data_IF_710672562813
#
_entry.id   IF_710672562813
#
_cell.length_a   1.000
_cell.length_b   1.000
_cell.length_c   1.000
_cell.angle_alpha   90.00
_cell.angle_beta   90.00
_cell.angle_gamma   90.00
#
_symmetry.space_group_name_H-M   'P 1'
#
loop_
_entity.id
_entity.type
_entity.pdbx_description
1 polymer ?
#
# COMPACT_ATOMS: atom_id res chain seq x y z
N UNK A 1 -15.64 23.58 18.89
CA UNK A 1 -15.89 24.78 19.78
C UNK A 1 -14.96 25.89 19.22
N UNK A 2 -15.58 27.34 19.13
CA UNK A 2 -14.67 28.52 19.37
C UNK A 2 -14.01 28.34 20.36
N UNK A 3 -13.12 29.68 20.69
CA UNK A 3 -12.43 30.35 21.86
C UNK A 3 -13.04 31.60 21.81
N UNK A 4 -13.11 32.13 22.94
CA UNK A 4 -13.27 33.61 23.39
C UNK A 4 -13.62 34.22 22.22
N UNK A 5 -12.76 34.50 21.45
CA UNK A 5 -12.42 35.66 19.78
C UNK A 5 -13.06 35.20 18.58
N UNK A 6 -14.11 33.42 19.19
CA UNK A 6 -14.75 33.17 18.16
C UNK A 6 -13.71 32.38 17.11
N UNK A 7 -12.78 31.79 17.35
CA UNK A 7 -11.46 31.14 16.88
C UNK A 7 -11.50 29.58 16.44
N UNK A 8 -11.30 28.94 15.80
CA UNK A 8 -11.48 27.51 15.34
C UNK A 8 -9.99 27.02 15.18
N UNK A 9 -8.85 26.68 16.03
CA UNK A 9 -7.94 26.25 15.37
C UNK A 9 -7.62 24.75 15.26
N UNK A 10 -7.94 23.81 14.55
CA UNK A 10 -7.31 22.23 14.59
C UNK A 10 -6.28 21.43 15.19
N UNK A 11 -5.58 22.55 15.64
CA UNK A 11 -4.09 22.16 16.03
C UNK A 11 -4.32 22.01 17.62
N UNK A 12 -5.44 23.39 18.19
CA UNK A 12 -5.44 23.18 20.18
C UNK A 12 -6.92 23.09 20.33
N UNK A 13 -7.77 22.97 19.25
CA UNK A 13 -9.50 22.70 19.62
C UNK A 13 -9.51 21.24 19.45
N UNK A 14 -9.67 20.40 20.54
CA UNK A 14 -10.91 19.08 20.85
C UNK A 14 -11.67 18.86 19.74
N UNK A 15 -11.83 17.75 18.94
CA UNK A 15 -12.86 17.34 18.74
C UNK A 15 -13.89 16.93 19.48
N UNK A 16 -15.29 17.09 19.81
CA UNK A 16 -15.93 16.57 20.98
C UNK A 16 -17.12 15.74 20.79
N UNK A 17 -16.83 15.17 18.91
CA UNK A 17 -18.21 14.04 18.62
C UNK A 17 -17.83 14.50 16.94
N UNK A 18 -18.11 13.37 16.53
CA UNK A 18 -18.54 13.02 15.12
C UNK A 18 -17.67 11.71 14.38
N UNK A 19 -16.98 12.16 13.39
CA UNK A 19 -16.24 10.48 13.16
C UNK A 19 -14.65 10.33 13.55
N UNK A 20 -14.49 11.64 14.18
CA UNK A 20 -13.46 11.11 15.01
C UNK A 20 -13.72 12.00 16.49
N UNK A 21 -12.69 11.79 17.95
CA UNK A 21 -12.88 12.94 18.91
C UNK A 21 -11.72 13.12 19.58
N UNK A 22 -11.38 14.00 20.29
CA UNK A 22 -9.64 14.41 20.68
C UNK A 22 -9.22 15.51 19.61
N UNK A 23 -8.04 15.58 20.19
CA UNK A 23 -6.90 16.80 19.72
C UNK A 23 -5.85 16.25 17.86
N UNK A 24 -6.81 16.81 16.83
CA UNK A 24 -5.85 15.54 16.18
C UNK A 24 -5.91 16.84 14.66
N UNK A 25 -5.17 17.09 13.86
CA UNK A 25 -5.53 17.95 12.90
C UNK A 25 -5.75 17.54 12.01
N UNK A 26 -5.55 16.17 11.51
CA UNK A 26 -5.55 15.74 10.78
C UNK A 26 -6.84 14.64 10.64
N UNK A 27 -7.61 14.94 11.55
CA UNK A 27 -9.15 13.98 12.04
C UNK A 27 -9.89 14.21 11.16
N UNK A 28 -10.13 15.29 10.24
CA UNK A 28 -11.03 15.17 8.91
C UNK A 28 -10.62 14.76 8.05
N UNK A 29 -9.51 14.15 7.55
CA UNK A 29 -9.45 13.30 6.76
C UNK A 29 -9.12 11.95 6.77
N UNK A 30 -8.61 11.50 7.99
CA UNK A 30 -8.28 10.42 8.28
C UNK A 30 -9.43 9.47 8.64
N UNK A 31 -10.22 10.19 9.19
CA UNK A 31 -11.63 9.33 10.17
C UNK A 31 -12.81 9.71 8.97
N UNK A 32 -12.62 10.07 7.46
CA UNK A 32 -13.63 10.11 6.55
C UNK A 32 -14.50 8.71 6.51
N UNK A 33 -15.79 8.78 6.70
CA UNK A 33 -16.44 7.49 6.51
C UNK A 33 -17.49 7.89 5.17
N UNK A 34 -17.45 6.49 4.16
CA UNK A 34 -18.82 6.51 2.75
C UNK A 34 -20.00 7.40 3.53
N UNK A 35 -20.74 8.33 2.61
CA UNK A 35 -21.42 8.83 3.06
C UNK A 35 -22.42 7.72 2.64
N UNK A 36 -23.45 7.52 3.58
CA UNK A 36 -24.41 6.91 4.02
C UNK A 36 -25.37 6.36 2.62
N UNK A 37 -25.60 7.50 1.94
CA UNK A 37 -26.98 7.44 0.73
C UNK A 37 -25.72 6.76 -0.83
N UNK A 38 -24.20 6.42 -0.68
CA UNK A 38 -23.89 5.43 -1.69
C UNK A 38 -23.99 4.27 -1.13
N UNK A 39 -23.56 3.40 -2.82
CA UNK A 39 -24.02 2.14 -2.86
C UNK A 39 -22.56 1.18 -1.05
N UNK A 40 -23.16 0.50 -0.52
CA UNK A 40 -22.24 -0.34 0.40
C UNK A 40 -20.58 -0.76 -0.32
N UNK A 41 -19.82 -0.93 0.20
CA UNK A 41 -18.22 -1.77 -0.24
C UNK A 41 -17.62 -0.44 -1.05
N UNK A 42 -18.11 0.77 -1.01
CA UNK A 42 -17.04 1.10 -2.12
C UNK A 42 -15.86 1.74 -0.79
N UNK A 43 -14.21 1.68 -1.69
CA UNK A 43 -13.34 2.00 -1.58
C UNK A 43 -12.55 3.34 -2.32
N UNK A 44 -12.14 3.79 -1.07
CA UNK A 44 -11.53 5.33 -2.18
C UNK A 44 -10.36 4.76 -2.58
N UNK A 45 -10.57 4.62 -3.47
CA UNK A 45 -9.03 4.46 -5.03
C UNK A 45 -8.87 5.24 -5.92
N UNK A 46 -7.41 5.84 -5.66
CA UNK A 46 -6.94 6.86 -6.56
C UNK A 46 -5.92 5.64 -7.21
N UNK A 47 -6.24 5.55 -8.59
CA UNK A 47 -5.04 4.81 -9.34
C UNK A 47 -3.74 5.66 -9.93
N UNK A 48 -4.57 7.04 -10.76
CA UNK A 48 -3.81 8.15 -11.07
C UNK A 48 -3.13 8.92 -10.14
N UNK A 49 -2.14 9.23 -10.17
CA UNK A 49 -1.14 10.08 -9.11
C UNK A 49 -1.68 11.10 -9.97
N UNK A 50 -1.29 11.77 -10.87
CA UNK A 50 -2.08 13.04 -11.28
C UNK A 50 -3.32 13.78 -10.52
N UNK A 51 -4.01 12.81 -10.86
CA UNK A 51 -5.55 13.10 -9.90
C UNK A 51 -5.82 13.48 -9.16
N UNK A 52 -5.81 14.80 -8.35
CA UNK A 52 -5.63 15.25 -6.87
C UNK A 52 -7.42 14.87 -6.35
N UNK A 53 -6.99 14.73 -4.85
CA UNK A 53 -8.20 14.52 -4.48
C UNK A 53 -8.75 15.50 -3.96
N UNK A 54 -10.13 15.78 -4.33
CA UNK A 54 -11.33 17.48 -4.10
C UNK A 54 -11.83 17.41 -2.56
N UNK A 55 -11.38 18.00 -2.28
CA UNK A 55 -12.47 18.04 -0.40
C UNK A 55 -12.93 19.59 -0.33
N UNK A 56 -14.23 19.73 0.00
CA UNK A 56 -14.69 20.76 0.56
C UNK A 56 -14.92 20.39 1.88
N UNK A 57 -14.35 21.38 2.50
CA UNK A 57 -14.07 21.88 3.92
C UNK A 57 -15.85 23.31 4.23
N UNK A 58 -16.50 22.43 5.18
CA UNK A 58 -17.66 23.53 5.58
C UNK A 58 -17.89 23.28 6.77
N UNK A 59 -17.61 24.84 7.32
CA UNK A 59 -18.11 25.03 8.75
C UNK A 59 -19.64 25.33 8.95
N UNK A 60 -20.67 24.42 9.84
CA UNK A 60 -21.57 24.63 10.47
C UNK A 60 -21.72 25.47 11.74
N UNK A 61 -23.15 26.11 11.40
CA UNK A 61 -23.63 26.54 12.70
C UNK A 61 -24.43 25.68 13.50
N UNK A 62 -24.31 25.49 14.75
CA UNK A 62 -24.11 24.81 15.89
C UNK A 62 -23.67 22.84 15.70
N UNK A 63 -24.13 22.35 16.59
CA UNK A 63 -24.05 20.50 16.41
C UNK A 63 -25.28 19.91 15.68
N UNK A 64 -25.05 19.88 14.21
CA UNK A 64 -25.81 19.41 13.26
C UNK A 64 -25.76 17.78 13.34
N UNK A 65 -27.15 17.13 13.09
CA UNK A 65 -26.78 15.69 13.07
C UNK A 65 -26.86 15.03 11.70
N UNK A 66 -26.38 14.13 11.24
CA UNK A 66 -26.27 13.85 9.93
C UNK A 66 -28.03 13.65 9.07
N UNK A 67 -28.85 13.38 10.23
CA UNK A 67 -30.62 13.17 9.41
C UNK A 67 -30.65 14.58 8.85
N UNK A 68 -30.25 15.74 9.50
CA UNK A 68 -30.47 16.67 9.00
C UNK A 68 -29.74 16.85 7.84
N UNK A 69 -28.53 16.96 7.70
CA UNK A 69 -27.78 17.33 6.29
C UNK A 69 -28.14 16.02 5.17
N UNK A 70 -28.32 15.07 5.49
CA UNK A 70 -28.87 14.02 4.31
C UNK A 70 -30.39 13.69 3.76
N UNK A 71 -30.97 14.90 4.13
CA UNK A 71 -32.37 14.58 3.65
C UNK A 71 -32.82 15.60 2.49
N UNK A 72 -33.84 14.98 1.83
CA UNK A 72 -34.04 15.28 -0.11
C UNK A 72 -34.34 17.02 0.00
N UNK A 73 -34.63 17.91 0.95
CA UNK A 73 -34.49 19.03 1.09
C UNK A 73 -32.72 19.69 1.08
N UNK A 74 -32.17 19.39 0.04
CA UNK A 74 -30.82 20.28 0.27
C UNK A 74 -31.35 21.23 0.90
N UNK A 75 -30.41 21.83 2.05
CA UNK A 75 -30.42 23.05 2.61
C UNK A 75 -29.92 24.15 1.54
N UNK A 76 -30.63 25.04 1.01
CA UNK A 76 -29.73 26.04 0.57
C UNK A 76 -29.10 26.83 2.18
N UNK A 77 -28.16 25.54 2.38
CA UNK A 77 -28.21 25.70 4.25
C UNK A 77 -28.25 26.93 5.36
N UNK A 78 -28.91 26.93 6.07
CA UNK A 78 -29.00 28.50 6.96
C UNK A 78 -28.04 27.73 8.20
N UNK A 79 -27.46 26.53 7.67
CA UNK A 79 -26.21 26.14 8.77
C UNK A 79 -25.07 26.47 8.52
N UNK A 80 -24.81 26.74 7.11
CA UNK A 80 -23.55 26.93 6.20
C UNK A 80 -23.07 28.24 6.82
N UNK A 81 -21.69 28.09 7.71
CA UNK A 81 -21.40 29.46 7.95
C UNK A 81 -20.22 30.19 6.58
N UNK A 82 -19.15 29.23 6.50
CA UNK A 82 -18.23 29.19 5.62
C UNK A 82 -17.89 27.61 5.05
N UNK A 83 -17.44 28.05 3.75
CA UNK A 83 -16.68 26.88 2.65
C UNK A 83 -15.55 26.77 2.02
N UNK A 84 -14.94 26.26 2.06
CA UNK A 84 -13.86 25.98 1.32
C UNK A 84 -13.17 24.73 0.20
N UNK A 85 -12.73 24.90 -0.67
CA UNK A 85 -12.68 23.86 -1.20
C UNK A 85 -11.07 23.51 -0.98
N UNK A 86 -10.19 22.32 -1.23
CA UNK A 86 -9.29 21.98 -0.61
C UNK A 86 -8.45 21.27 -1.75
N UNK A 87 -7.58 21.33 -2.86
CA UNK A 87 -6.95 19.70 -3.81
C UNK A 87 -5.99 19.03 -2.55
N UNK A 88 -5.55 17.99 -2.58
CA UNK A 88 -4.48 16.95 -1.83
C UNK A 88 -3.91 16.07 -2.94
N UNK A 89 -2.43 16.40 -3.80
CA UNK A 89 -2.17 15.80 -5.04
C UNK A 89 -0.97 14.47 -4.46
N UNK A 90 -1.61 13.71 -4.94
CA UNK A 90 -0.32 12.71 -4.70
C UNK A 90 1.20 12.63 -5.57
N UNK A 91 1.00 13.16 -6.79
CA UNK A 91 2.00 13.98 -7.25
C UNK A 91 2.37 15.17 -7.65
N UNK A 92 3.24 15.27 -6.51
CA UNK A 92 4.10 16.32 -6.44
C UNK A 92 4.65 17.14 -7.67
N UNK A 93 4.89 18.54 -7.63
CA UNK A 93 5.32 19.41 -9.07
C UNK A 93 6.64 19.56 -9.01
N UNK A 94 7.45 18.76 -7.89
CA UNK A 94 8.86 18.71 -7.68
C UNK A 94 9.49 17.02 -8.37
N UNK A 95 8.02 16.21 -8.76
CA UNK A 95 7.99 15.07 -9.01
C UNK A 95 7.41 14.50 -10.57
N UNK A 96 8.80 14.14 -11.56
CA UNK A 96 8.46 13.77 -12.83
C UNK A 96 7.62 11.97 -12.89
N UNK A 97 6.65 12.29 -13.82
CA UNK A 97 6.19 10.60 -14.31
C UNK A 97 6.44 10.40 -15.41
N UNK A 98 7.10 9.12 -15.23
CA UNK A 98 7.65 8.56 -16.68
C UNK A 98 6.52 7.13 -17.10
N UNK A 99 5.83 7.02 -18.18
CA UNK A 99 4.79 6.37 -18.59
C UNK A 99 5.89 5.08 -18.92
N UNK A 100 5.98 3.23 -18.28
CA UNK A 100 6.46 2.86 -18.83
C UNK A 100 5.89 1.69 -19.92
N UNK A 101 6.72 1.60 -20.94
CA UNK A 101 6.21 0.36 -22.08
C UNK A 101 7.32 0.16 -22.79
N UNK A 102 8.24 -1.19 -22.22
CA UNK A 102 9.09 -1.56 -22.56
C UNK A 102 9.54 -2.96 -22.66
N UNK A 103 9.21 -3.73 -23.30
CA UNK A 103 9.01 -5.19 -24.11
C UNK A 103 7.61 -5.67 -23.14
N UNK A 104 7.92 -6.96 -22.58
CA UNK A 104 6.44 -6.97 -21.43
C UNK A 104 6.14 -5.73 -20.39
N UNK A 105 7.22 -5.54 -19.97
CA UNK A 105 6.56 -4.19 -18.64
C UNK A 105 5.56 -3.51 -19.00
N UNK A 106 4.77 -3.37 -18.00
CA UNK A 106 3.76 -1.77 -17.67
C UNK A 106 3.87 -1.26 -16.87
N UNK A 107 3.45 -0.63 -16.70
CA UNK A 107 4.31 0.59 -15.52
C UNK A 107 4.42 1.81 -15.55
N UNK A 108 4.75 2.92 -14.61
CA UNK A 108 5.04 4.26 -14.55
C UNK A 108 6.37 4.66 -13.79
N UNK A 109 7.10 4.88 -13.94
CA UNK A 109 7.89 5.01 -13.17
C UNK A 109 8.15 6.85 -12.76
N UNK A 110 8.56 7.22 -11.41
CA UNK A 110 8.66 8.50 -10.64
C UNK A 110 9.50 8.73 -10.29
N UNK A 111 10.26 10.01 -10.59
CA UNK A 111 12.00 10.67 -9.55
C UNK A 111 11.63 12.03 -9.12
N UNK A 112 12.47 12.23 -8.73
CA UNK A 112 12.73 13.35 -8.13
C UNK A 112 12.99 14.25 -9.81
N UNK A 113 12.38 15.61 -10.28
CA UNK A 113 13.25 16.14 -11.46
C UNK A 113 14.19 16.81 -10.86
N UNK A 114 14.95 17.19 -10.13
CA UNK A 114 15.87 17.92 -9.57
C UNK A 114 17.29 16.85 -9.49
N UNK A 115 16.56 15.17 -9.48
CA UNK A 115 17.67 14.14 -10.04
C UNK A 115 18.06 13.49 -10.88
N UNK A 116 19.10 13.30 -11.64
CA UNK A 116 19.10 12.54 -12.48
C UNK A 116 18.76 10.88 -12.32
N UNK A 117 19.20 10.81 -11.09
CA UNK A 117 19.69 9.50 -10.87
C UNK A 117 18.83 9.41 -9.67
N UNK A 118 18.57 8.40 -8.90
CA UNK A 118 18.02 8.06 -7.21
C UNK A 118 18.30 6.10 -6.66
N UNK A 119 17.76 6.32 -5.31
CA UNK A 119 18.20 4.67 -4.68
C UNK A 119 16.87 4.68 -5.87
N UNK A 120 16.99 2.94 -6.61
CA UNK A 120 15.99 2.68 -7.47
C UNK A 120 15.06 1.84 -6.58
N UNK A 121 13.62 1.65 -6.58
CA UNK A 121 12.22 0.56 -6.02
C UNK A 121 11.85 0.59 -6.86
N UNK A 122 11.18 -0.87 -6.96
CA UNK A 122 9.89 -1.25 -7.80
C UNK A 122 8.82 -1.43 -6.53
N UNK A 123 7.74 -0.85 -6.73
CA UNK A 123 6.75 -0.92 -5.62
C UNK A 123 5.40 -1.59 -6.38
N UNK A 124 5.10 -2.75 -5.35
CA UNK A 124 3.92 -3.95 -6.22
C UNK A 124 2.83 -3.47 -5.47
N UNK A 125 1.63 -3.34 -5.45
CA UNK A 125 0.34 -4.00 -5.36
C UNK A 125 -0.61 -5.27 -5.31
N UNK A 126 -1.61 -5.56 -4.63
CA UNK A 126 -2.17 -6.88 -3.95
C UNK A 126 -2.81 -6.92 -5.66
N UNK A 127 -3.81 -8.21 -5.52
CA UNK A 127 -5.07 -8.24 -5.99
C UNK A 127 -5.97 -7.45 -7.39
N UNK A 128 -5.85 -6.14 -6.77
CA UNK A 128 -6.72 -5.41 -7.32
C UNK A 128 -6.37 -5.08 -8.82
N UNK A 129 -5.26 -5.80 -9.56
CA UNK A 129 -5.28 -5.13 -10.61
C UNK A 129 -4.79 -3.62 -11.32
N UNK A 130 -4.39 -3.62 -12.28
CA UNK A 130 -4.30 -2.42 -13.22
C UNK A 130 -3.21 -1.74 -12.51
N UNK A 131 -2.70 -0.14 -12.59
CA UNK A 131 -1.33 0.15 -12.33
C UNK A 131 -1.97 1.24 -10.82
N UNK A 132 -1.45 1.01 -9.94
CA UNK A 132 -1.62 2.07 -8.80
C UNK A 132 -0.42 2.89 -8.58
N UNK A 133 -0.68 3.92 -8.47
CA UNK A 133 0.45 5.00 -8.69
C UNK A 133 0.95 6.01 -7.63
N UNK A 134 0.08 6.06 -6.64
CA UNK A 134 -0.11 7.20 -5.46
C UNK A 134 0.87 6.92 -4.38
N UNK A 135 1.26 5.72 -4.47
CA UNK A 135 2.88 5.18 -3.39
C UNK A 135 4.09 5.41 -3.85
N UNK A 136 4.03 5.58 -5.37
CA UNK A 136 4.91 5.85 -5.52
C UNK A 136 5.63 7.08 -6.16
N UNK A 137 4.38 7.84 -6.47
CA UNK A 137 4.58 8.94 -6.81
C UNK A 137 4.95 10.08 -5.08
N UNK A 138 4.17 9.47 -4.39
CA UNK A 138 5.00 9.69 -2.87
C UNK A 138 6.15 9.60 -2.22
N UNK A 139 6.40 8.13 -2.73
CA UNK A 139 7.94 7.41 -2.40
C UNK A 139 8.55 8.45 -3.52
N UNK A 140 8.39 8.60 -4.32
CA UNK A 140 9.49 9.56 -5.62
C UNK A 140 9.95 10.86 -4.77
N UNK A 141 8.49 11.76 -4.51
CA UNK A 141 8.78 12.91 -3.53
C UNK A 141 10.24 13.01 -2.57
N UNK A 142 10.29 11.91 -2.02
CA UNK A 142 11.33 11.27 -0.74
C UNK A 142 12.55 10.88 -1.30
N UNK A 143 13.23 11.08 -2.95
CA UNK A 143 14.13 11.25 -3.27
C UNK A 143 14.44 9.74 -4.03
N UNK A 144 13.77 9.17 -4.17
CA UNK A 144 13.74 7.14 -4.85
C UNK A 144 13.00 7.84 -6.07
N UNK A 145 13.84 6.72 -6.97
CA UNK A 145 13.66 6.20 -8.41
C UNK A 145 12.34 5.59 -8.39
N UNK A 146 11.35 5.12 -8.46
CA UNK A 146 10.38 4.42 -8.13
C UNK A 146 9.05 3.99 -9.18
N UNK A 147 9.68 2.75 -9.88
CA UNK A 147 8.43 2.28 -10.91
C UNK A 147 7.62 1.36 -10.13
N UNK A 148 6.10 2.11 -10.35
CA UNK A 148 5.13 1.20 -9.83
C UNK A 148 4.82 0.28 -11.09
N UNK A 149 4.39 -0.56 -10.75
CA UNK A 149 4.67 -1.74 -11.77
C UNK A 149 3.17 -2.59 -11.71
N UNK A 150 2.65 -2.57 -12.98
CA UNK A 150 1.36 -3.47 -12.94
C UNK A 150 2.01 -4.95 -13.56
N UNK A 151 1.33 -5.89 -13.20
CA UNK A 151 1.45 -7.53 -13.78
C UNK A 151 0.84 -7.98 -13.96
N UNK A 152 -0.84 -7.68 -13.91
CA UNK A 152 -2.08 -8.02 -14.45
C UNK A 152 -3.30 -7.23 -14.77
N UNK A 153 -4.27 -7.49 -15.40
CA UNK A 153 -5.20 -6.33 -15.42
C UNK A 153 -4.92 -5.36 -16.31
N UNK A 154 -3.85 -4.90 -17.13
CA UNK A 154 -3.48 -3.83 -17.07
C UNK A 154 -3.12 -3.26 -18.56
N UNK A 155 -3.61 -2.69 -19.74
CA UNK A 155 -3.08 -2.83 -21.19
C UNK A 155 -3.08 -4.13 -21.48
N UNK A 156 -1.88 -4.38 -22.03
CA UNK A 156 -2.35 -5.60 -22.97
C UNK A 156 -1.70 -7.06 -22.03
N UNK A 157 -1.26 -6.62 -20.87
CA UNK A 157 -0.94 -7.92 -19.59
C UNK A 157 -2.07 -8.53 -19.49
N UNK A 158 -2.30 -9.76 -19.06
CA UNK A 158 -2.90 -10.93 -18.62
C UNK A 158 -4.22 -10.34 -18.05
N UNK A 159 -5.34 -10.83 -18.06
CA UNK A 159 -6.79 -9.91 -17.69
C UNK A 159 -6.78 -10.81 -16.09
N UNK A 160 -6.68 -11.96 -15.95
CA UNK A 160 -6.47 -12.20 -14.72
C UNK A 160 -5.47 -13.33 -14.02
N UNK A 161 -5.27 -13.24 -12.91
CA UNK A 161 -3.79 -13.34 -12.31
C UNK A 161 -4.42 -15.20 -11.56
N UNK A 162 -3.82 -16.25 -12.99
CA UNK A 162 -3.53 -17.65 -12.28
C UNK A 162 -2.55 -18.06 -11.65
N UNK A 163 -1.09 -17.26 -12.05
CA UNK A 163 -0.04 -17.32 -11.62
C UNK A 163 1.02 -16.53 -11.67
N UNK A 164 2.08 -16.64 -10.88
CA UNK A 164 3.12 -15.15 -10.14
C UNK A 164 4.49 -15.29 -11.34
N UNK A 165 4.31 -14.92 -12.52
CA UNK A 165 5.71 -14.99 -13.36
C UNK A 165 6.60 -14.37 -12.68
N UNK A 166 7.83 -14.97 -12.07
CA UNK A 166 8.74 -14.52 -11.42
C UNK A 166 9.86 -14.01 -12.75
N UNK A 167 10.06 -14.76 -13.58
CA UNK A 167 10.72 -13.77 -15.54
C UNK A 167 10.20 -12.48 -15.49
N UNK A 168 9.15 -12.15 -15.44
CA UNK A 168 8.71 -10.75 -15.24
C UNK A 168 8.93 -10.04 -14.51
N UNK A 169 9.47 -10.43 -13.45
CA UNK A 169 9.65 -9.30 -12.39
C UNK A 169 11.01 -9.32 -12.42
N UNK A 170 11.93 -10.81 -12.61
CA UNK A 170 13.07 -10.70 -12.98
C UNK A 170 13.60 -9.28 -14.10
N UNK A 171 13.10 -9.58 -14.99
CA UNK A 171 12.85 -8.52 -16.35
C UNK A 171 12.63 -7.11 -15.56
N UNK A 172 12.07 -6.65 -14.88
CA UNK A 172 11.65 -4.86 -14.52
C UNK A 172 12.99 -4.73 -13.43
N UNK A 173 13.11 -5.62 -12.57
CA UNK A 173 14.63 -5.36 -11.46
C UNK A 173 15.44 -4.94 -12.73
N UNK A 174 15.90 -5.78 -13.58
CA UNK A 174 17.07 -5.75 -14.95
C UNK A 174 16.84 -4.40 -15.05
N UNK A 175 15.75 -3.91 -15.85
CA UNK A 175 15.31 -2.80 -16.81
C UNK A 175 15.74 -1.80 -15.53
N UNK A 176 15.34 -2.10 -13.93
CA UNK A 176 15.53 -0.94 -13.25
C UNK A 176 16.59 -0.45 -12.62
N UNK A 177 17.88 -1.66 -13.01
CA UNK A 177 19.52 -1.55 -12.58
C UNK A 177 20.00 -1.10 -13.82
N UNK A 178 19.28 -1.44 -14.90
CA UNK A 178 20.28 -0.60 -16.34
C UNK A 178 19.78 0.85 -16.57
N UNK A 179 18.29 1.25 -16.11
CA UNK A 179 17.93 2.20 -16.02
C UNK A 179 18.86 3.26 -15.56
N UNK A 180 19.15 4.99 -16.67
CA UNK A 180 20.09 5.84 -16.51
C UNK A 180 19.27 6.81 -14.87
N UNK A 181 18.23 6.65 -14.86
CA UNK A 181 17.54 7.09 -13.16
C UNK A 181 17.71 5.82 -11.93
N UNK A 182 18.77 4.90 -12.55
CA UNK A 182 19.10 4.41 -11.13
C UNK A 182 20.54 4.42 -10.85
N UNK A 183 20.81 5.19 -9.50
CA UNK A 183 21.91 5.26 -8.99
C UNK A 183 22.91 4.54 -8.32
N UNK A 184 21.78 2.86 -8.18
CA UNK A 184 23.09 1.73 -7.61
C UNK A 184 23.86 0.96 -9.23
N UNK A 185 23.11 1.12 -10.19
CA UNK A 185 23.37 1.00 -10.98
C UNK A 185 23.18 -1.25 -11.05
N UNK A 186 23.38 -2.36 -12.21
CA UNK A 186 23.56 -3.38 -11.75
C UNK A 186 24.09 -4.22 -10.61
N UNK A 187 25.03 -3.70 -10.25
CA UNK A 187 25.77 -4.26 -9.42
C UNK A 187 25.23 -3.97 -7.76
N UNK A 188 24.30 -2.75 -7.99
CA UNK A 188 24.27 -1.97 -6.78
C UNK A 188 22.89 -2.92 -5.86
N UNK A 189 22.27 -3.28 -6.54
CA UNK A 189 20.89 -3.48 -6.81
C UNK A 189 19.80 -2.64 -6.37
N UNK A 190 18.63 -3.22 -5.87
CA UNK A 190 17.28 -2.17 -5.31
C UNK A 190 16.78 -2.45 -4.57
N UNK A 191 15.35 -1.24 -4.23
CA UNK A 191 14.56 -1.96 -3.17
C UNK A 191 13.48 -2.56 -3.63
N UNK A 192 12.86 -2.93 -2.82
CA UNK A 192 11.69 -3.56 -3.27
C UNK A 192 10.47 -3.44 -1.93
N UNK A 193 9.13 -2.69 -2.44
CA UNK A 193 7.86 -3.04 -1.62
C UNK A 193 6.72 -3.45 -2.10
N UNK A 194 6.14 -3.82 -1.36
CA UNK A 194 4.83 -5.24 -1.96
C UNK A 194 3.92 -4.63 -0.73
N UNK A 195 2.68 -4.78 -0.85
CA UNK A 195 1.31 -5.61 -0.08
C UNK A 195 0.51 -6.31 -0.52
N UNK A 196 0.12 -7.26 0.63
CA UNK A 196 -1.10 -8.30 0.25
C UNK A 196 -0.26 -8.95 -0.63
N UNK A 197 -0.61 -9.79 -1.86
CA UNK A 197 -0.13 -10.18 -3.13
C UNK A 197 1.29 -9.88 -3.52
N UNK A 198 1.37 -8.55 -3.46
CA UNK A 198 2.98 -8.00 -4.12
C UNK A 198 3.67 -8.10 -3.17
N UNK A 199 3.15 -8.15 -1.74
CA UNK A 199 4.23 -8.44 -0.79
C UNK A 199 4.60 -10.28 -0.77
N UNK A 200 3.72 -11.40 -1.27
CA UNK A 200 4.59 -12.02 -1.60
C UNK A 200 5.30 -11.85 -2.73
N UNK A 201 5.41 -11.54 -3.49
CA UNK A 201 5.95 -11.21 -4.96
C UNK A 201 7.44 -10.67 -4.05
N UNK A 202 7.19 -10.04 -3.72
CA UNK A 202 8.56 -9.15 -3.20
C UNK A 202 9.37 -9.82 -2.27
N UNK A 203 8.87 -10.73 -1.69
CA UNK A 203 9.83 -11.86 -0.52
C UNK A 203 10.55 -12.84 -1.91
N UNK A 204 9.52 -13.25 -2.44
CA UNK A 204 10.03 -14.82 -3.60
C UNK A 204 11.24 -13.72 -4.54
N UNK A 205 10.57 -12.53 -4.77
CA UNK A 205 12.13 -12.06 -5.78
C UNK A 205 13.38 -11.86 -5.14
N UNK A 206 13.29 -11.33 -3.37
CA UNK A 206 14.20 -11.33 -2.72
C UNK A 206 15.16 -12.77 -2.10
N UNK A 207 14.18 -13.70 -2.40
CA UNK A 207 15.11 -15.10 -2.15
C UNK A 207 15.59 -15.71 -3.39
N UNK A 208 15.01 -15.19 -4.86
CA UNK A 208 15.21 -15.93 -5.91
C UNK A 208 16.12 -15.06 -7.06
N UNK A 209 16.09 -13.42 -6.99
CA UNK A 209 17.04 -13.08 -7.44
C UNK A 209 18.89 -12.78 -7.17
N UNK A 210 19.27 -13.10 -5.63
CA UNK A 210 20.58 -13.22 -5.12
C UNK A 210 20.21 -11.23 -4.80
N UNK A 211 21.96 -11.25 -5.65
CA UNK A 211 22.21 -9.67 -5.36
C UNK A 211 21.19 -8.39 -5.75
N UNK A 212 20.44 -9.25 -6.44
CA UNK A 212 19.80 -7.52 -7.52
C UNK A 212 19.01 -7.39 -6.48
N UNK A 213 18.81 -7.56 -5.21
CA UNK A 213 17.79 -7.10 -4.42
C UNK A 213 18.21 -6.63 -3.10
N UNK A 214 18.36 -6.05 -2.74
CA UNK A 214 19.15 -5.00 -1.16
C UNK A 214 18.05 -4.96 -0.39
N UNK A 215 16.98 -4.46 -0.41
CA UNK A 215 16.17 -4.16 0.70
C UNK A 215 14.24 -4.87 0.26
N UNK A 216 13.39 -5.11 1.26
CA UNK A 216 12.18 -5.61 0.79
C UNK A 216 11.59 -5.21 2.02
N UNK A 217 10.58 -4.09 1.71
CA UNK A 217 9.46 -3.27 2.44
C UNK A 217 8.03 -4.36 2.03
N UNK A 218 7.97 -5.23 2.71
CA UNK A 218 6.79 -6.53 3.29
C UNK A 218 5.75 -5.92 3.62
N UNK A 219 4.99 -5.47 3.51
CA UNK A 219 3.20 -5.16 4.03
C UNK A 219 2.47 -5.99 4.27
N UNK A 220 1.60 -6.56 5.13
CA UNK A 220 0.63 -7.05 5.20
C UNK A 220 0.36 -8.76 4.03
N UNK A 221 1.37 -9.16 3.78
CA UNK A 221 2.14 -10.22 2.80
C UNK A 221 1.13 -11.71 3.67
N UNK A 222 1.77 -12.64 3.13
CA UNK A 222 1.49 -14.27 3.37
C UNK A 222 2.84 -14.35 4.05
N UNK A 223 2.70 -15.42 5.19
CA UNK A 223 3.51 -16.51 6.09
C UNK A 223 4.61 -17.66 4.79
N UNK A 224 3.14 -18.18 4.05
CA UNK A 224 3.12 -19.25 2.95
C UNK A 224 3.87 -18.36 1.83
N UNK A 225 4.33 -18.81 1.01
CA UNK A 225 5.30 -18.59 -0.55
C UNK A 225 4.41 -18.18 -0.99
N UNK A 226 3.26 -18.02 -1.69
CA UNK A 226 2.56 -17.33 -2.49
C UNK A 226 1.16 -18.30 -1.84
N UNK A 227 -0.13 -17.20 -2.73
CA UNK A 227 -1.51 -17.67 -2.64
C UNK A 227 -1.47 -18.21 -4.52
N UNK A 228 -1.07 -17.58 -5.24
CA UNK A 228 -0.50 -18.26 -6.40
C UNK A 228 0.28 -19.03 -6.79
N UNK A 229 0.33 -20.40 -7.61
CA UNK A 229 1.34 -20.71 -8.03
C UNK A 229 2.62 -19.50 -8.69
N UNK A 230 3.43 -20.27 -8.74
CA UNK A 230 5.01 -19.07 -8.72
C UNK A 230 5.65 -20.08 -9.99
N UNK A 231 6.08 -19.38 -10.84
CA UNK A 231 6.83 -19.44 -11.85
C UNK A 231 8.17 -19.02 -12.11
N UNK A 232 9.33 -19.49 -12.02
CA UNK A 232 10.93 -18.77 -12.31
C UNK A 232 11.19 -19.94 -13.07
N UNK A 233 11.72 -19.44 -14.37
CA UNK A 233 12.94 -20.15 -15.20
C UNK A 233 12.05 -21.53 -15.46
N UNK A 234 11.49 -21.61 -15.68
CA UNK A 234 10.13 -22.75 -16.21
C UNK A 234 10.21 -23.94 -14.94
N UNK A 235 10.37 -23.65 -13.54
CA UNK A 235 10.16 -24.42 -12.46
C UNK A 235 9.12 -23.75 -11.76
N UNK A 236 7.86 -24.46 -11.86
CA UNK A 236 6.46 -24.24 -11.00
C UNK A 236 6.82 -24.50 -9.58
N UNK A 237 6.38 -23.75 -8.82
CA UNK A 237 6.20 -23.97 -7.45
C UNK A 237 4.40 -24.03 -6.95
N UNK A 238 3.70 -25.02 -6.25
CA UNK A 238 2.87 -24.67 -6.34
C UNK A 238 2.59 -23.97 -5.66
N UNK A 239 0.72 -23.31 -5.41
CA UNK A 239 0.32 -22.50 -4.22
C UNK A 239 0.56 -23.45 -3.52
N UNK A 240 0.22 -22.46 -2.27
CA UNK A 240 -0.24 -23.04 -0.47
C UNK A 240 -0.58 -23.08 -0.24
N UNK A 241 -2.24 -22.51 -1.04
CA UNK A 241 -3.51 -22.51 -0.15
C UNK A 241 -4.81 -23.57 -1.21
N UNK A 242 -5.83 -24.33 -0.72
CA UNK A 242 -6.64 -24.72 -1.28
C UNK A 242 -7.40 -23.83 -2.11
N UNK A 243 -8.50 -24.81 -3.09
CA UNK A 243 -9.51 -23.56 -3.65
C UNK A 243 -10.19 -23.19 -3.47
N UNK A 244 -10.48 -23.49 -1.92
CA UNK A 244 -11.81 -23.23 -1.29
C UNK A 244 -12.02 -22.04 -0.23
N UNK A 245 -10.64 -21.39 -0.88
CA UNK A 245 -10.29 -20.38 -0.05
C UNK A 245 -10.51 -18.54 -0.62
N UNK A 246 -11.37 -17.57 0.46
CA UNK A 246 -11.78 -16.98 -0.18
C UNK A 246 -13.01 -16.46 -0.52
N UNK A 247 -14.12 -17.17 -0.28
CA UNK A 247 -15.73 -17.21 -0.67
C UNK A 247 -15.96 -16.10 0.65
N UNK A 248 -17.02 -15.21 -0.33
CA UNK A 248 -17.63 -13.82 0.57
C UNK A 248 -17.36 -13.79 1.68
N UNK A 249 -17.44 -13.08 2.65
CA UNK A 249 -17.82 -12.86 4.16
C UNK A 249 -17.31 -13.51 5.30
N UNK A 250 -16.14 -14.75 4.82
CA UNK A 250 -15.24 -15.22 5.92
C UNK A 250 -13.96 -14.63 5.91
N UNK A 251 -13.79 -14.69 7.74
CA UNK A 251 -12.26 -14.00 7.96
C UNK A 251 -11.27 -15.60 7.72
N UNK A 252 -10.52 -14.89 6.59
CA UNK A 252 -9.48 -15.89 5.69
C UNK A 252 -8.31 -16.02 6.59
N UNK A 253 -8.13 -15.47 7.99
CA UNK A 253 -7.40 -15.46 9.13
C UNK A 253 -8.04 -17.31 9.69
N UNK A 254 -9.13 -17.61 9.51
CA UNK A 254 -9.23 -18.73 10.00
C UNK A 254 -9.09 -20.31 8.53
N UNK A 255 -10.02 -19.65 7.63
CA UNK A 255 -10.39 -20.18 6.37
C UNK A 255 -9.00 -20.97 5.58
N UNK A 256 -8.28 -20.18 5.61
CA UNK A 256 -7.26 -20.17 4.41
C UNK A 256 -5.74 -20.19 5.45
N UNK A 257 -5.38 -19.91 6.36
CA UNK A 257 -3.83 -19.67 6.86
C UNK A 257 -3.13 -20.34 7.43
N UNK A 258 -4.21 -21.43 8.44
CA UNK A 258 -3.83 -22.54 9.48
C UNK A 258 -3.19 -23.23 9.54
N UNK A 259 -2.66 -23.72 8.45
CA UNK A 259 -2.47 -24.90 7.16
C UNK A 259 -0.84 -24.92 6.81
N UNK A 260 -0.20 -23.92 6.66
CA UNK A 260 0.75 -23.63 5.79
C UNK A 260 1.95 -24.48 6.65
N UNK A 261 2.27 -25.88 5.96
CA UNK A 261 3.17 -26.36 6.10
C UNK A 261 4.86 -26.05 6.15
N UNK A 262 5.91 -26.11 6.85
CA UNK A 262 7.08 -25.54 7.20
C UNK A 262 7.81 -25.71 5.61
N UNK A 263 7.73 -26.80 4.76
CA UNK A 263 7.63 -26.69 3.37
C UNK A 263 7.43 -25.80 2.07
N UNK A 264 6.12 -25.16 2.97
CA UNK A 264 5.24 -23.75 2.28
C UNK A 264 5.97 -22.48 2.54
N UNK A 265 6.12 -22.18 3.32
CA UNK A 265 7.00 -21.23 4.04
C UNK A 265 7.98 -20.52 3.22
N UNK A 266 8.08 -19.08 3.54
CA UNK A 266 9.07 -18.49 2.95
C UNK A 266 10.25 -18.38 3.24
N UNK A 267 11.02 -19.33 2.64
CA UNK A 267 12.36 -19.44 3.27
C UNK A 267 13.43 -18.19 3.01
N UNK A 268 12.78 -17.05 4.05
CA UNK A 268 13.51 -15.74 4.04
C UNK A 268 15.36 -15.72 4.44
N UNK A 269 15.49 -17.32 4.44
CA UNK A 269 16.75 -17.40 5.41
C UNK A 269 17.97 -17.29 3.79
N UNK A 270 17.21 -17.94 2.66
CA UNK A 270 18.14 -18.01 1.86
C UNK A 270 18.14 -16.63 1.04
N UNK A 271 17.34 -15.91 1.30
CA UNK A 271 17.85 -14.27 1.22
C UNK A 271 19.63 -13.45 1.75
N UNK A 272 20.12 -12.53 0.85
CA UNK A 272 20.73 -11.91 1.93
C UNK A 272 20.15 -10.45 1.40
N UNK A 273 19.15 -10.47 1.23
CA UNK A 273 18.15 -8.75 1.65
C UNK A 273 18.10 -8.75 2.58
N UNK A 274 18.02 -7.54 3.31
CA UNK A 274 17.26 -7.13 4.41
C UNK A 274 15.70 -6.76 3.98
N UNK A 275 15.13 -7.31 4.93
CA UNK A 275 13.66 -7.31 5.19
C UNK A 275 13.11 -6.21 6.35
N UNK A 276 12.20 -5.53 6.31
CA UNK A 276 11.31 -4.77 6.95
C UNK A 276 9.69 -5.43 7.22
N UNK A 277 9.17 -6.27 8.05
CA UNK A 277 8.13 -6.57 7.65
C UNK A 277 7.42 -5.61 9.13
N UNK A 278 5.88 -5.15 7.76
CA UNK A 278 4.90 -4.22 8.65
C UNK A 278 3.83 -5.33 8.37
N UNK A 279 3.42 -5.37 9.77
CA UNK A 279 1.51 -6.51 10.11
C UNK A 279 1.32 -5.66 10.88
N UNK A 280 -0.38 -5.52 10.16
CA UNK A 280 -0.65 -4.88 11.17
C UNK A 280 -2.01 -5.87 12.26
N UNK A 281 -1.80 -6.23 13.29
CA UNK A 281 -2.81 -7.11 14.61
C UNK A 281 -4.13 -7.10 14.27
N UNK A 282 -4.75 -6.51 12.95
CA UNK A 282 -6.57 -6.64 12.92
C UNK A 282 -6.27 -6.59 11.58
N UNK A 283 -5.83 -7.52 10.91
CA UNK A 283 -5.77 -7.68 9.72
C UNK A 283 -6.80 -8.86 9.37
N UNK A 284 -7.98 -8.74 8.51
CA UNK A 284 -8.59 -9.81 8.27
C UNK A 284 -8.65 -10.45 6.88
N UNK A 285 -7.42 -10.19 6.01
CA UNK A 285 -7.56 -10.67 5.12
C UNK A 285 -6.13 -11.92 5.29
N UNK A 286 -5.36 -11.43 6.09
CA UNK A 286 -4.03 -12.61 6.04
C UNK A 286 -4.01 -12.80 7.82
N UNK A 287 -3.22 -14.00 8.59
CA UNK A 287 -3.34 -13.91 9.86
C UNK A 287 -2.24 -12.77 10.46
N UNK A 288 -2.57 -12.68 11.85
CA UNK A 288 -1.50 -11.91 12.73
C UNK A 288 -0.30 -12.32 12.88
N UNK A 289 -0.14 -13.79 12.98
CA UNK A 289 0.94 -13.83 13.54
C UNK A 289 1.70 -14.35 12.23
N UNK A 290 1.37 -13.82 10.84
CA UNK A 290 2.39 -13.94 10.02
C UNK A 290 3.56 -13.60 9.85
N UNK A 291 3.66 -12.44 10.37
CA UNK A 291 5.32 -11.72 10.36
C UNK A 291 5.41 -11.76 11.48
N UNK A 292 5.51 -12.10 12.29
CA UNK A 292 5.92 -12.60 14.45
C UNK A 292 6.16 -14.24 14.03
N UNK A 293 5.87 -15.61 12.68
CA UNK A 293 6.58 -16.20 12.60
C UNK A 293 7.36 -16.92 11.82
N UNK A 294 7.27 -15.69 10.72
CA UNK A 294 8.25 -15.88 9.62
C UNK A 294 9.68 -14.95 10.65
N UNK A 295 9.17 -14.05 11.24
CA UNK A 295 10.42 -13.16 12.40
C UNK A 295 10.81 -15.50 13.21
N UNK A 296 10.09 -15.18 14.09
CA UNK A 296 9.97 -16.64 15.01
C UNK A 296 11.07 -17.87 14.96
N UNK A 297 10.61 -17.78 13.39
CA UNK A 297 11.11 -19.39 12.85
C UNK A 297 13.07 -19.65 13.17
N UNK A 298 13.67 -18.36 13.04
CA UNK A 298 14.99 -18.14 12.46
C UNK A 298 15.68 -17.36 13.47
N UNK A 299 14.93 -17.21 14.42
CA UNK A 299 16.13 -16.31 15.85
C UNK A 299 17.14 -16.87 16.52
N UNK A 300 18.42 -17.44 16.13
CA UNK A 300 19.83 -17.33 16.77
C UNK A 300 21.20 -16.54 16.00
N UNK A 301 20.48 -16.37 14.47
CA UNK A 301 21.77 -16.09 13.57
C UNK A 301 21.17 -14.95 12.48
N UNK A 302 20.86 -14.28 12.64
CA UNK A 302 19.59 -13.44 11.42
C UNK A 302 19.45 -12.01 12.12
N UNK A 303 19.49 -11.53 13.15
CA UNK A 303 19.34 -10.31 13.94
C UNK A 303 19.46 -9.07 12.84
N UNK A 304 20.34 -8.91 12.73
CA UNK A 304 20.99 -7.81 11.78
C UNK A 304 20.32 -7.17 10.46
N UNK A 305 19.65 -8.70 10.10
CA UNK A 305 19.32 -8.84 8.82
C UNK A 305 17.58 -8.18 8.83
N UNK A 306 17.04 -8.33 9.35
CA UNK A 306 15.46 -8.57 9.50
C UNK A 306 14.90 -7.49 10.45
N UNK A 307 13.81 -6.71 10.05
CA UNK A 307 13.18 -5.91 11.33
C UNK A 307 11.46 -6.10 11.44
N UNK A 308 10.84 -6.15 12.29
CA UNK A 308 9.11 -6.04 12.31
C UNK A 308 8.84 -5.69 13.31
N UNK A 309 7.49 -4.51 12.45
CA UNK A 309 6.98 -3.49 13.12
C UNK A 309 5.69 -3.58 13.37
N UNK A 310 5.25 -4.17 14.09
CA UNK A 310 3.63 -4.41 14.62
C UNK A 310 2.22 -3.25 14.53
N UNK A 311 1.24 -3.31 14.45
CA UNK A 311 0.59 -1.69 14.57
C UNK A 311 -0.65 -2.41 15.34
N UNK A 312 -1.03 -2.20 16.49
CA UNK A 312 -2.29 -2.33 17.12
C UNK A 312 -3.50 -1.07 16.61
N UNK A 313 -4.66 -1.78 16.52
CA UNK A 313 -5.44 -0.34 16.54
C UNK A 313 -5.74 0.14 17.72
N UNK A 314 -4.81 1.32 17.96
CA UNK A 314 -5.43 2.68 18.48
C UNK A 314 -5.30 3.61 17.93
N UNK A 315 -7.04 4.34 18.01
CA UNK A 315 -7.29 5.61 17.41
C UNK A 315 -7.70 6.15 18.63
N UNK A 316 -6.73 6.12 20.06
CA UNK A 316 -7.61 7.05 21.30
C UNK A 316 -6.64 8.52 20.71
N UNK A 317 -7.13 9.45 20.12
CA UNK A 317 -6.84 10.63 19.98
C UNK A 317 -7.24 11.55 21.76
N UNK A 318 -6.62 11.73 22.70
CA UNK A 318 -7.07 12.13 24.17
C UNK A 318 -6.92 13.60 23.63
N UNK A 319 -7.95 13.66 24.03
CA UNK A 319 -7.62 15.58 24.95
C UNK A 319 -6.37 15.16 26.52
#
# INVERSE_FOLDING_TARGET
>A
MTDEAGRLNLDSSCSVGGTYTGLDSMGLFWSLKQDPSQRTGLRLLRREAEIPLKYQLTALNGHVMWDELAGEQKPDSGHALCSIALERTYLSDSVERLPIKFGRLRGALFKPRSQRSCPPVIDLFGTGGGLMEHRSALLAKEGFSVLALAYFNYEDLPKELHEIDMDYFEEAVDFMLASPYSRLGPEGGLGLIGVSAGADIVANAAIMFGKKVRAVAWLNGNRCRSWFPVRYRARLVAKSFPDECGADGLDSREACCSGCTEAQELPVEKSTCRFLFLSSLDDYSMPVDTAERVWLLEFEDLTDSVELITWPIQVRVTC
#
